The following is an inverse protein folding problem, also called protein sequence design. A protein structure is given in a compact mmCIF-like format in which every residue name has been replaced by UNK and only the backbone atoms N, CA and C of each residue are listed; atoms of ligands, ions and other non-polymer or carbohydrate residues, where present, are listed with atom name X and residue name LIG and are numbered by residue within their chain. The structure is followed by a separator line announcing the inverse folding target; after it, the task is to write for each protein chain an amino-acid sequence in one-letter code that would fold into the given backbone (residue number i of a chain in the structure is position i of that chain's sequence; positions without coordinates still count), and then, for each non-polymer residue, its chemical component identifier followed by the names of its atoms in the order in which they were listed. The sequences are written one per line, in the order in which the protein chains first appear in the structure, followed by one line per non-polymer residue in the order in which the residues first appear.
data_IF_528552021542
#
_entry.id   IF_528552021542
#
_cell.length_a   1.000
_cell.length_b   1.000
_cell.length_c   1.000
_cell.angle_alpha   90.00
_cell.angle_beta   90.00
_cell.angle_gamma   90.00
#
_symmetry.space_group_name_H-M   'P 1'
#
loop_
_entity.id
_entity.type
_entity.pdbx_description
1 polymer ?
#
# COMPACT_ATOMS: atom_id res chain seq x y z
N UNK A 1 -1.02 87.41 45.43
CA UNK A 1 -1.30 87.49 44.08
C UNK A 1 -0.84 85.41 44.40
N UNK A 2 -1.83 84.47 44.27
CA UNK A 2 -3.20 84.73 44.34
C UNK A 2 -3.81 83.34 44.21
N UNK A 3 -4.72 82.67 44.85
CA UNK A 3 -5.32 81.48 44.95
C UNK A 3 -4.86 80.19 44.96
N UNK A 4 -4.87 79.55 46.41
CA UNK A 4 -6.03 78.60 47.25
C UNK A 4 -6.79 77.44 46.12
N UNK A 5 -7.23 76.23 45.95
CA UNK A 5 -7.24 75.64 47.29
C UNK A 5 -7.40 74.04 47.50
N UNK A 6 -6.88 72.67 48.08
CA UNK A 6 -7.30 72.46 48.64
C UNK A 6 -7.74 70.94 48.21
N UNK A 7 -7.83 69.89 49.31
CA UNK A 7 -8.02 68.58 49.67
C UNK A 7 -7.57 67.07 48.85
N UNK A 8 -7.18 66.19 49.56
CA UNK A 8 -8.24 64.99 50.21
C UNK A 8 -8.08 64.42 48.92
N UNK A 9 -8.39 62.71 49.16
CA UNK A 9 -8.39 62.10 50.23
C UNK A 9 -7.77 60.64 49.87
N UNK A 10 -7.64 59.48 50.74
CA UNK A 10 -7.47 58.41 50.71
C UNK A 10 -8.48 57.92 49.66
N UNK A 11 -7.55 56.90 48.66
CA UNK A 11 -7.97 55.84 48.21
C UNK A 11 -6.96 54.77 47.48
N UNK A 12 -7.27 53.72 48.66
CA UNK A 12 -7.99 52.23 48.18
C UNK A 12 -6.72 51.64 47.72
N UNK A 13 -6.64 50.95 48.17
CA UNK A 13 -5.72 49.51 47.68
C UNK A 13 -6.11 48.61 46.52
N UNK A 14 -6.29 48.92 45.56
CA UNK A 14 -6.48 48.39 44.17
C UNK A 14 -6.34 46.54 44.58
N UNK A 15 -7.02 45.99 44.49
CA UNK A 15 -6.84 44.88 44.51
C UNK A 15 -7.62 44.08 43.11
N UNK A 16 -6.35 43.68 42.14
CA UNK A 16 -6.19 43.53 40.85
C UNK A 16 -7.16 42.24 41.13
N UNK A 17 -8.53 42.19 40.40
CA UNK A 17 -9.18 41.46 40.58
C UNK A 17 -9.69 40.96 38.89
N UNK A 18 -8.31 40.84 38.42
CA UNK A 18 -8.11 40.61 37.03
C UNK A 18 -8.50 39.34 36.66
N UNK A 19 -9.63 39.13 35.85
CA UNK A 19 -9.32 37.29 35.15
C UNK A 19 -8.92 36.09 35.67
N UNK A 20 -9.74 35.55 36.54
CA UNK A 20 -9.44 34.45 36.52
C UNK A 20 -10.68 33.46 35.65
N UNK A 21 -10.59 33.24 34.70
CA UNK A 21 -11.52 32.01 33.92
C UNK A 21 -12.18 31.32 34.49
N UNK A 22 -13.32 31.21 34.63
CA UNK A 22 -14.02 30.01 35.42
C UNK A 22 -13.63 28.43 35.66
N UNK A 23 -13.20 27.82 36.14
CA UNK A 23 -12.53 26.68 36.05
C UNK A 23 -14.29 25.92 35.48
N UNK A 24 -13.57 24.92 34.52
CA UNK A 24 -14.49 24.51 34.46
C UNK A 24 -15.41 23.66 35.22
N UNK A 25 -16.89 23.59 35.35
CA UNK A 25 -17.49 23.02 36.13
C UNK A 25 -17.43 21.17 35.30
N UNK A 26 -17.36 20.34 36.33
CA UNK A 26 -16.81 18.81 36.20
C UNK A 26 -18.18 18.65 35.71
N UNK A 27 -19.22 18.85 34.97
CA UNK A 27 -20.51 18.16 35.15
C UNK A 27 -21.32 19.06 33.94
N UNK A 28 -20.47 19.63 33.04
CA UNK A 28 -21.12 19.58 31.20
C UNK A 28 -21.39 18.45 31.00
N UNK A 29 -22.20 18.10 30.18
CA UNK A 29 -22.11 17.17 29.22
C UNK A 29 -21.04 17.76 27.61
N UNK A 30 -19.73 17.05 27.99
CA UNK A 30 -18.78 17.61 26.36
C UNK A 30 -19.27 17.91 25.32
N UNK A 31 -19.37 18.90 25.04
CA UNK A 31 -19.81 19.57 23.81
C UNK A 31 -18.79 18.63 22.40
N UNK A 32 -19.17 18.08 21.53
CA UNK A 32 -18.99 17.26 20.90
C UNK A 32 -17.57 18.25 20.15
N UNK A 33 -16.29 17.38 20.18
CA UNK A 33 -15.41 18.37 19.16
C UNK A 33 -15.66 18.20 17.95
N UNK A 34 -16.01 19.13 17.47
CA UNK A 34 -15.84 18.81 15.79
C UNK A 34 -14.72 18.88 15.78
N UNK A 35 -15.11 17.32 14.81
CA UNK A 35 -13.52 16.87 14.32
C UNK A 35 -12.97 18.21 13.07
N UNK A 36 -11.54 18.40 13.15
CA UNK A 36 -11.55 19.24 11.71
C UNK A 36 -12.08 18.70 10.70
N UNK A 37 -12.10 19.82 9.08
CA UNK A 37 -12.52 19.50 8.12
C UNK A 37 -11.60 18.66 7.63
N UNK A 38 -12.15 17.37 6.97
CA UNK A 38 -11.47 16.43 6.47
C UNK A 38 -10.17 16.93 5.63
N UNK A 39 -10.04 17.49 4.65
CA UNK A 39 -9.20 18.76 3.59
C UNK A 39 -7.97 19.15 4.76
N UNK A 40 -8.19 19.92 6.28
CA UNK A 40 -7.43 20.02 6.76
C UNK A 40 -6.35 19.09 7.72
N UNK A 41 -6.90 17.70 7.29
CA UNK A 41 -6.21 16.68 7.77
C UNK A 41 -5.19 16.10 6.80
N UNK A 42 -5.46 16.27 5.81
CA UNK A 42 -4.68 14.95 4.45
C UNK A 42 -2.98 15.79 4.62
N UNK A 43 -2.45 14.71 4.48
CA UNK A 43 -1.10 14.73 5.00
C UNK A 43 -0.05 14.74 6.14
N UNK A 44 -1.43 15.30 6.80
CA UNK A 44 -1.03 15.33 8.70
C UNK A 44 -0.67 14.35 9.44
N UNK A 45 -0.93 13.24 9.11
CA UNK A 45 -0.76 11.84 9.56
C UNK A 45 -0.19 11.09 10.02
N UNK A 46 -0.40 9.68 10.10
CA UNK A 46 0.77 8.29 9.41
C UNK A 46 0.52 7.79 8.44
N UNK A 47 1.42 8.10 7.74
CA UNK A 47 1.79 7.49 6.50
C UNK A 47 0.46 6.00 6.28
N UNK A 48 -0.64 6.32 5.42
CA UNK A 48 -1.06 5.23 4.77
C UNK A 48 -2.18 5.40 5.37
N UNK A 49 -2.63 5.73 6.35
CA UNK A 49 -4.12 5.97 6.82
C UNK A 49 -4.77 7.07 6.34
N UNK A 50 -5.90 6.48 5.80
CA UNK A 50 -7.16 6.84 4.93
C UNK A 50 -7.93 7.91 5.30
N UNK A 51 -7.49 8.46 6.95
CA UNK A 51 -8.19 9.62 7.37
C UNK A 51 -7.90 10.73 7.27
N UNK A 52 -6.33 10.41 6.64
CA UNK A 52 -5.02 11.89 6.18
C UNK A 52 -5.44 11.25 4.54
N UNK A 53 -5.77 11.18 3.99
CA UNK A 53 -6.02 10.88 2.30
C UNK A 53 -6.68 12.05 2.29
N UNK A 54 -6.85 12.40 0.65
CA UNK A 54 -7.39 14.21 0.46
C UNK A 54 -8.29 12.34 -0.46
N UNK A 55 -10.09 13.71 -0.17
CA UNK A 55 -11.17 13.17 -0.52
C UNK A 55 -10.78 11.79 -1.67
N UNK A 56 -10.39 12.73 -3.42
CA UNK A 56 -10.18 12.29 -4.41
C UNK A 56 -9.79 10.64 -4.10
N UNK A 57 -8.72 11.14 -3.71
CA UNK A 57 -7.28 9.46 -3.35
C UNK A 57 -8.22 8.32 -2.60
N UNK A 58 -9.09 8.89 -1.61
CA UNK A 58 -9.89 7.96 -0.88
C UNK A 58 -10.90 7.17 -1.32
N UNK A 59 -11.53 8.11 -2.60
CA UNK A 59 -12.61 7.39 -3.02
C UNK A 59 -12.25 6.53 -4.33
N UNK A 60 -10.84 6.98 -4.79
CA UNK A 60 -10.05 6.13 -5.54
C UNK A 60 -9.69 4.94 -4.98
N UNK A 61 -9.20 4.83 -3.96
CA UNK A 61 -8.85 3.36 -3.11
C UNK A 61 -9.82 3.03 -2.70
N UNK A 62 -11.07 3.09 -2.56
CA UNK A 62 -12.41 2.46 -1.78
C UNK A 62 -12.13 1.30 -2.04
N UNK A 63 -12.33 0.71 -3.15
CA UNK A 63 -11.70 -1.00 -2.88
C UNK A 63 -11.10 -1.52 -2.48
N UNK A 64 -9.65 -0.91 -2.36
CA UNK A 64 -8.82 -1.62 -1.39
C UNK A 64 -8.45 -1.10 -0.01
N UNK A 65 -9.77 -0.16 0.01
CA UNK A 65 -10.02 0.35 1.83
C UNK A 65 -11.28 -0.62 2.42
N UNK A 66 -12.32 -1.08 1.43
CA UNK A 66 -13.56 -1.32 2.02
C UNK A 66 -13.92 -2.29 1.39
N UNK A 67 -13.43 -2.89 0.11
CA UNK A 67 -14.07 -4.24 -0.43
C UNK A 67 -13.74 -5.53 -0.37
N UNK A 68 -14.99 -6.31 0.48
CA UNK A 68 -14.65 -7.94 0.78
C UNK A 68 -13.34 -8.52 -0.14
N UNK A 69 -13.40 -8.22 -1.15
CA UNK A 69 -12.44 -8.84 -2.10
C UNK A 69 -12.04 -7.90 -3.45
N UNK A 70 -10.74 -7.93 -4.06
CA UNK A 70 -9.97 -6.64 -4.91
C UNK A 70 -9.78 -7.74 -5.81
N UNK A 71 -9.47 -7.84 -6.64
CA UNK A 71 -9.11 -8.42 -8.32
C UNK A 71 -7.93 -7.41 -8.98
N UNK A 72 -6.84 -8.11 -8.57
CA UNK A 72 -5.92 -7.56 -9.60
C UNK A 72 -5.71 -8.31 -11.14
N UNK A 73 -5.70 -7.32 -12.24
CA UNK A 73 -5.69 -8.23 -13.52
C UNK A 73 -3.94 -7.70 -13.94
N UNK A 74 -3.32 -8.80 -14.47
CA UNK A 74 -2.19 -8.53 -14.91
C UNK A 74 -2.15 -8.30 -16.52
N UNK A 75 -1.88 -7.07 -16.57
CA UNK A 75 -1.29 -7.17 -18.22
C UNK A 75 -0.41 -7.86 -19.03
N UNK A 76 -0.33 -8.99 -19.12
CA UNK A 76 0.65 -9.73 -19.96
C UNK A 76 0.76 -9.07 -21.59
N UNK A 77 1.76 -8.46 -22.19
CA UNK A 77 1.71 -8.21 -23.57
C UNK A 77 1.85 -9.00 -24.56
N UNK A 78 0.50 -9.46 -25.10
CA UNK A 78 0.16 -10.50 -26.08
C UNK A 78 0.66 -9.60 -27.02
N UNK A 79 1.19 -8.26 -27.45
CA UNK A 79 1.38 -8.10 -28.40
C UNK A 79 3.00 -7.42 -28.13
N UNK A 80 3.94 -7.94 -27.24
CA UNK A 80 5.42 -7.50 -27.25
C UNK A 80 5.84 -8.42 -28.36
N UNK A 81 5.42 -9.35 -28.97
CA UNK A 81 5.61 -10.64 -30.04
C UNK A 81 5.46 -9.70 -31.59
N UNK A 82 3.94 -9.15 -31.30
CA UNK A 82 3.62 -8.23 -33.26
C UNK A 82 4.38 -6.88 -33.17
N UNK A 83 4.65 -6.27 -32.48
CA UNK A 83 5.27 -4.83 -32.57
C UNK A 83 6.30 -4.59 -32.16
N UNK A 84 7.70 -5.27 -31.42
CA UNK A 84 8.55 -5.07 -30.82
C UNK A 84 9.12 -3.83 -30.33
N UNK A 85 8.41 -3.76 -29.19
CA UNK A 85 8.23 -2.81 -28.18
C UNK A 85 8.13 -3.52 -26.41
N UNK A 86 9.44 -3.59 -26.01
CA UNK A 86 8.91 -4.57 -25.17
C UNK A 86 9.16 -3.88 -23.50
N UNK A 87 8.02 -4.08 -22.57
CA UNK A 87 8.64 -5.06 -21.28
C UNK A 87 8.12 -3.73 -19.87
N UNK A 88 7.02 -3.58 -19.39
CA UNK A 88 6.54 -3.16 -18.43
C UNK A 88 5.95 -4.02 -17.34
N UNK A 89 5.81 -4.52 -16.54
CA UNK A 89 4.67 -4.85 -15.82
C UNK A 89 3.01 -3.97 -15.45
N UNK A 90 2.49 -4.04 -15.54
CA UNK A 90 0.99 -3.28 -15.38
C UNK A 90 0.10 -4.33 -14.93
N UNK A 91 -0.60 -3.58 -13.95
CA UNK A 91 -1.65 -4.36 -13.22
C UNK A 91 -2.77 -3.23 -13.29
N UNK A 92 -4.15 -3.43 -13.31
CA UNK A 92 -5.45 -2.95 -13.17
C UNK A 92 -5.94 -3.43 -11.59
N UNK A 93 -6.16 -2.72 -10.55
CA UNK A 93 -7.07 -2.75 -9.32
C UNK A 93 -8.32 -3.00 -9.48
N UNK A 94 -9.12 -3.22 -9.42
CA UNK A 94 -10.27 -3.63 -9.53
C UNK A 94 -11.52 -4.10 -8.41
N UNK A 95 -12.88 -3.72 -8.08
CA UNK A 95 -13.19 -4.62 -7.10
C UNK A 95 -13.79 -5.96 -7.58
N UNK A 96 -14.60 -6.34 -7.04
CA UNK A 96 -16.15 -7.58 -7.04
C UNK A 96 -16.43 -7.75 -8.64
N UNK A 97 -17.06 -6.03 -8.91
CA UNK A 97 -18.05 -5.92 -9.79
C UNK A 97 -17.32 -5.72 -11.32
N UNK A 98 -15.50 -5.40 -11.15
CA UNK A 98 -14.83 -4.83 -12.03
C UNK A 98 -14.84 -3.63 -12.31
N UNK A 99 -15.19 -2.38 -11.45
CA UNK A 99 -14.76 -0.71 -11.65
C UNK A 99 -13.56 -0.56 -11.18
N UNK A 100 -12.82 -0.53 -12.22
CA UNK A 100 -11.67 0.07 -12.44
C UNK A 100 -11.38 1.52 -11.01
N UNK A 101 -10.18 0.73 -10.10
CA UNK A 101 -9.94 1.76 -9.19
C UNK A 101 -8.65 2.44 -9.12
N UNK A 102 -7.45 1.78 -9.39
CA UNK A 102 -6.14 1.99 -9.35
C UNK A 102 -5.46 1.01 -10.34
N UNK A 103 -4.49 1.89 -11.22
CA UNK A 103 -3.68 1.29 -11.96
C UNK A 103 -2.04 1.46 -11.41
N UNK A 104 -1.56 0.09 -11.58
CA UNK A 104 0.13 -0.13 -11.40
C UNK A 104 0.82 -0.01 -12.61
N UNK A 105 1.80 0.77 -12.56
CA UNK A 105 3.07 0.74 -13.54
C UNK A 105 4.15 0.75 -12.74
N UNK A 106 5.04 -0.46 -13.55
CA UNK A 106 6.65 -0.13 -13.48
C UNK A 106 7.42 1.08 -13.74
N UNK A 107 7.72 2.50 -13.06
CA UNK A 107 8.97 2.74 -13.18
C UNK A 107 10.10 2.67 -13.23
N UNK A 108 10.41 2.73 -14.88
CA UNK A 108 12.23 2.02 -14.47
C UNK A 108 12.96 2.53 -16.03
N UNK A 109 13.99 3.11 -16.38
CA UNK A 109 14.70 3.49 -16.80
C UNK A 109 15.94 2.96 -17.51
N UNK A 110 15.84 2.23 -18.73
CA UNK A 110 16.94 1.93 -19.49
C UNK A 110 16.68 0.37 -19.71
N UNK A 111 17.12 0.37 -21.21
CA UNK A 111 17.58 -1.77 -21.35
C UNK A 111 18.66 -2.14 -20.32
N UNK A 112 18.99 -1.80 -19.81
CA UNK A 112 19.88 -2.26 -18.47
C UNK A 112 19.56 -2.97 -17.44
N UNK A 113 18.42 -2.44 -16.82
CA UNK A 113 17.53 -3.25 -15.93
C UNK A 113 16.35 -4.04 -16.41
N UNK A 114 16.23 -4.14 -18.39
CA UNK A 114 15.70 -4.93 -18.03
C UNK A 114 16.53 -6.31 -18.58
N UNK A 115 18.22 -6.21 -19.31
CA UNK A 115 18.67 -7.25 -19.09
C UNK A 115 19.06 -8.14 -18.01
N UNK A 116 18.82 -7.35 -16.75
CA UNK A 116 19.40 -7.61 -15.02
C UNK A 116 18.33 -8.70 -14.71
N UNK A 117 16.99 -8.11 -15.61
CA UNK A 117 15.56 -8.88 -14.47
C UNK A 117 15.85 -10.46 -15.02
N UNK A 118 16.48 -11.05 -16.26
CA UNK A 118 16.93 -12.21 -15.92
C UNK A 118 18.16 -12.70 -15.26
N UNK A 119 18.88 -11.93 -14.74
CA UNK A 119 19.91 -11.97 -13.93
C UNK A 119 19.31 -11.82 -12.10
N UNK A 120 18.46 -12.72 -11.79
CA UNK A 120 18.32 -12.98 -10.26
C UNK A 120 19.60 -12.72 -9.70
N UNK A 121 20.22 -11.83 -9.18
CA UNK A 121 19.57 -11.32 -8.07
C UNK A 121 19.52 -9.41 -8.02
N UNK A 122 20.39 -9.16 -9.34
CA UNK A 122 20.21 -7.78 -9.75
C UNK A 122 19.43 -6.87 -10.25
N UNK A 123 17.57 -7.49 -9.92
CA UNK A 123 16.46 -7.23 -10.22
C UNK A 123 15.83 -5.93 -9.21
N UNK A 124 15.98 -4.76 -9.48
CA UNK A 124 15.67 -3.11 -9.21
C UNK A 124 14.32 -3.22 -9.99
N UNK A 125 13.43 -2.70 -8.83
CA UNK A 125 12.02 -2.48 -9.66
C UNK A 125 11.05 -1.31 -8.88
N UNK A 126 10.56 -0.57 -9.46
CA UNK A 126 9.32 0.37 -8.27
C UNK A 126 8.27 0.19 -9.73
N UNK A 127 7.29 0.02 -8.31
CA UNK A 127 5.96 -0.05 -8.88
C UNK A 127 5.19 1.02 -8.45
N UNK A 128 4.46 1.91 -9.16
CA UNK A 128 3.52 3.09 -8.65
C UNK A 128 2.27 2.93 -8.91
N UNK A 129 1.15 2.93 -7.76
CA UNK A 129 0.31 2.70 -8.08
C UNK A 129 -0.58 3.97 -8.07
N UNK A 130 -0.99 4.14 -9.30
CA UNK A 130 -1.69 5.68 -9.49
C UNK A 130 -3.09 5.44 -9.60
N UNK A 131 -3.87 6.44 -8.91
CA UNK A 131 -5.75 7.06 -9.41
C UNK A 131 -5.60 7.27 -11.02
N UNK A 132 -7.24 6.91 -11.43
CA UNK A 132 -7.34 7.35 -12.69
C UNK A 132 -7.18 8.90 -12.82
N UNK A 133 -7.48 9.76 -11.81
CA UNK A 133 -6.69 10.85 -11.72
C UNK A 133 -5.07 11.17 -12.23
N UNK A 134 -4.21 10.35 -11.94
CA UNK A 134 -2.87 10.03 -12.04
C UNK A 134 -2.04 10.46 -11.11
N UNK A 135 -3.13 10.74 -9.50
CA UNK A 135 -2.48 11.11 -8.12
C UNK A 135 -1.75 9.28 -7.88
N UNK A 136 -0.64 9.87 -7.22
CA UNK A 136 0.16 8.69 -6.46
C UNK A 136 -0.64 7.87 -5.59
N UNK A 137 -1.41 6.85 -5.39
CA UNK A 137 -1.56 6.18 -3.96
C UNK A 137 -0.69 5.58 -3.14
N UNK A 138 0.43 4.60 -3.58
CA UNK A 138 1.21 4.50 -3.14
C UNK A 138 2.31 3.80 -3.75
N UNK A 139 3.41 3.21 -3.54
CA UNK A 139 4.87 2.97 -4.51
C UNK A 139 4.94 1.81 -3.63
N UNK A 140 5.82 0.99 -4.89
CA UNK A 140 6.25 -0.14 -3.95
C UNK A 140 7.81 -0.31 -4.59
N UNK A 141 8.73 0.21 -3.71
CA UNK A 141 10.38 -0.39 -4.28
C UNK A 141 10.69 -1.25 -3.67
N UNK A 142 11.29 -2.42 -4.90
CA UNK A 142 11.67 -3.48 -4.42
C UNK A 142 13.40 -3.09 -5.02
N UNK A 143 14.10 -3.10 -3.52
CA UNK A 143 15.65 -2.70 -3.44
C UNK A 143 16.48 -3.94 -3.79
N UNK A 144 17.55 -3.61 -4.82
CA UNK A 144 18.51 -5.41 -4.56
C UNK A 144 19.07 -5.76 -3.49
N UNK A 145 18.74 -7.50 -3.55
CA UNK A 145 18.62 -8.20 -2.33
C UNK A 145 19.34 -9.14 -3.12
N UNK A 146 20.10 -9.72 -2.31
CA UNK A 146 21.06 -10.91 -2.29
C UNK A 146 20.38 -12.41 -2.12
N UNK A 147 19.66 -12.53 -1.54
CA UNK A 147 19.32 -13.72 -0.68
C UNK A 147 17.39 -13.96 -0.44
N UNK A 148 17.34 -12.94 0.25
CA UNK A 148 15.63 -12.45 0.58
C UNK A 148 15.02 -11.44 -0.04
N UNK A 149 13.70 -11.78 -0.52
CA UNK A 149 13.05 -10.66 -1.40
C UNK A 149 12.41 -9.58 -0.07
N UNK A 150 12.83 -8.33 -0.32
CA UNK A 150 12.37 -6.92 0.41
C UNK A 150 11.42 -6.01 -0.44
N UNK A 151 10.30 -5.56 -0.10
CA UNK A 151 9.82 -4.08 -0.77
C UNK A 151 9.72 -3.19 0.31
N UNK A 152 9.94 -2.08 -0.13
CA UNK A 152 9.47 -0.44 0.82
C UNK A 152 8.31 0.31 0.39
N UNK A 153 7.00 0.17 0.55
CA UNK A 153 5.60 0.66 0.65
C UNK A 153 5.90 2.22 1.00
N UNK A 154 5.84 3.12 -0.10
CA UNK A 154 5.64 4.83 0.45
C UNK A 154 4.48 5.08 -0.03
N UNK A 155 3.59 5.81 1.03
CA UNK A 155 2.59 6.34 0.90
C UNK A 155 2.31 7.24 -0.20
N UNK A 156 0.81 7.69 -0.59
CA UNK A 156 1.14 9.34 -1.27
C UNK A 156 2.02 10.54 -1.36
N UNK A 157 2.02 10.91 0.00
CA UNK A 157 3.18 11.45 0.57
C UNK A 157 3.95 11.59 0.31
N UNK A 158 4.78 10.06 0.06
CA UNK A 158 6.33 9.80 -0.06
C UNK A 158 7.15 9.24 0.82
N UNK A 159 6.01 9.43 2.45
CA UNK A 159 6.48 8.69 3.40
C UNK A 159 6.76 7.52 3.48
N UNK A 160 7.06 6.42 4.14
CA UNK A 160 7.68 5.37 4.14
C UNK A 160 6.38 4.91 5.07
N UNK A 161 5.30 4.09 4.49
CA UNK A 161 4.22 2.86 5.05
C UNK A 161 4.25 2.12 5.60
N UNK A 162 5.37 1.05 5.39
CA UNK A 162 5.94 -0.05 5.87
C UNK A 162 6.69 -0.53 4.97
N UNK A 163 7.80 -1.89 5.20
CA UNK A 163 8.50 -2.85 4.71
C UNK A 163 7.84 -4.08 4.99
N UNK A 164 8.08 -5.20 3.38
CA UNK A 164 7.78 -6.29 3.02
C UNK A 164 8.85 -6.89 3.14
N UNK A 165 9.48 -8.08 3.94
CA UNK A 165 10.53 -8.80 4.32
C UNK A 165 10.49 -10.00 3.84
N UNK A 166 10.79 -10.80 3.30
CA UNK A 166 10.75 -12.18 3.07
C UNK A 166 11.76 -13.26 4.57
N UNK A 167 10.94 -13.85 5.09
CA UNK A 167 11.57 -15.03 6.18
C UNK A 167 12.32 -16.22 5.47
N UNK A 168 13.48 -16.28 6.03
CA UNK A 168 13.91 -17.56 5.79
C UNK A 168 13.36 -18.76 6.72
N UNK A 169 12.87 -20.14 5.61
CA UNK A 169 11.92 -20.88 5.91
C UNK A 169 12.29 -22.45 5.02
N UNK A 170 12.71 -23.27 5.35
CA UNK A 170 13.40 -24.10 4.58
C UNK A 170 12.40 -24.96 3.44
N UNK A 171 10.71 -24.76 3.86
CA UNK A 171 9.69 -25.39 3.12
C UNK A 171 8.81 -24.76 2.72
N UNK A 172 8.82 -23.60 3.24
CA UNK A 172 7.46 -22.74 2.85
C UNK A 172 7.82 -21.12 2.52
N UNK A 173 7.11 -20.35 2.44
CA UNK A 173 7.70 -19.04 1.97
C UNK A 173 6.53 -17.75 3.17
N UNK A 174 7.76 -17.25 3.52
CA UNK A 174 7.45 -16.25 4.58
C UNK A 174 7.71 -15.25 4.81
N UNK A 175 6.30 -13.95 4.60
CA UNK A 175 7.32 -12.98 4.85
C UNK A 175 6.29 -11.42 5.99
N UNK A 176 7.21 -11.37 6.91
CA UNK A 176 6.69 -9.88 7.80
C UNK A 176 6.64 -9.08 7.01
N UNK A 177 5.02 -8.25 7.44
CA UNK A 177 4.50 -6.79 7.18
C UNK A 177 4.80 -5.94 8.28
N UNK A 178 6.03 -4.88 8.18
CA UNK A 178 6.51 -4.48 8.97
C UNK A 178 5.87 -3.03 8.82
N UNK A 179 5.77 -2.16 9.80
CA UNK A 179 5.28 -0.90 10.42
C UNK A 179 6.57 -0.01 9.65
N UNK A 180 6.59 1.21 9.87
CA UNK A 180 7.90 2.19 10.08
C UNK A 180 9.09 1.81 10.78
N UNK A 181 8.25 1.57 12.30
CA UNK A 181 9.31 1.80 13.23
C UNK A 181 9.31 0.17 13.49
N UNK A 182 9.44 -0.65 12.17
CA UNK A 182 10.10 -1.87 12.47
C UNK A 182 9.19 -3.11 13.11
N UNK A 183 7.66 -2.80 13.64
CA UNK A 183 7.09 -3.65 14.49
C UNK A 183 6.27 -4.55 13.40
N UNK A 184 6.19 -5.92 13.68
CA UNK A 184 5.27 -6.60 12.78
C UNK A 184 3.92 -6.65 12.84
N UNK A 185 3.04 -6.13 11.97
CA UNK A 185 1.87 -5.51 11.82
C UNK A 185 0.90 -6.75 11.09
N UNK A 186 1.64 -7.87 10.41
CA UNK A 186 0.84 -8.66 10.30
C UNK A 186 2.18 -10.07 9.48
N UNK A 187 1.33 -11.04 8.71
CA UNK A 187 2.32 -11.98 8.51
C UNK A 187 1.83 -13.13 7.51
N UNK A 188 2.41 -12.63 5.78
CA UNK A 188 2.35 -13.57 5.03
C UNK A 188 2.55 -15.02 5.31
N UNK A 189 2.05 -15.94 5.08
CA UNK A 189 2.23 -17.19 4.85
C UNK A 189 2.19 -17.93 3.72
N UNK A 190 3.15 -18.50 2.58
CA UNK A 190 3.02 -19.20 1.27
C UNK A 190 2.93 -20.38 1.85
N UNK A 191 2.04 -20.95 0.68
CA UNK A 191 1.60 -22.48 0.71
C UNK A 191 2.77 -23.29 1.33
N UNK A 192 2.76 -24.65 1.45
CA UNK A 192 3.13 -25.76 0.87
C UNK A 192 3.03 -26.70 -0.70
N UNK A 193 1.57 -26.90 -0.65
CA UNK A 193 1.32 -27.28 -1.45
C UNK A 193 0.20 -26.61 -2.57
N UNK A 194 -0.20 -25.70 -1.93
CA UNK A 194 -1.00 -24.89 -2.61
C UNK A 194 -0.51 -23.56 -3.42
N UNK A 195 0.81 -23.54 -4.31
CA UNK A 195 1.66 -22.56 -4.51
C UNK A 195 0.99 -21.27 -5.21
N UNK A 196 -0.55 -21.08 -4.93
CA UNK A 196 -1.07 -19.79 -6.10
C UNK A 196 -1.85 -19.24 -4.69
N UNK A 197 -1.68 -19.76 -3.51
CA UNK A 197 -2.40 -19.07 -2.31
C UNK A 197 -1.91 -18.39 -1.18
N UNK A 198 -1.37 -17.41 -0.64
CA UNK A 198 -0.56 -16.65 0.50
C UNK A 198 -2.06 -16.38 1.30
N UNK A 199 -1.97 -16.51 3.02
CA UNK A 199 -2.68 -16.51 3.98
C UNK A 199 -1.98 -15.02 4.64
N UNK A 200 -2.37 -14.14 4.95
CA UNK A 200 -2.19 -13.05 5.79
C UNK A 200 -2.65 -13.10 7.00
N UNK A 201 -1.97 -13.19 8.00
CA UNK A 201 -2.58 -13.50 9.47
C UNK A 201 -1.89 -12.39 10.43
N UNK A 202 -2.99 -11.75 11.18
CA UNK A 202 -2.98 -10.38 12.14
C UNK A 202 -2.94 -11.62 13.54
N UNK A 203 -1.81 -10.91 14.23
CA UNK A 203 -2.03 -12.00 15.50
C UNK A 203 -2.48 -13.11 15.96
N UNK A 204 -2.03 -14.11 14.59
CA UNK A 204 -2.49 -15.24 14.80
C UNK A 204 -3.82 -15.86 13.92
N UNK A 205 -4.51 -14.64 13.57
CA UNK A 205 -6.27 -14.85 12.85
C UNK A 205 -5.42 -14.60 11.65
N UNK A 206 -6.48 -14.69 10.94
CA UNK A 206 -6.15 -15.04 8.82
C UNK A 206 -7.19 -13.76 8.90
N UNK A 207 -6.61 -12.76 8.01
CA UNK A 207 -7.02 -11.38 8.14
C UNK A 207 -7.79 -11.09 6.60
N UNK A 208 -6.40 -11.48 5.65
CA UNK A 208 -6.63 -11.94 4.11
C UNK A 208 -6.04 -12.66 3.54
N UNK A 209 -6.38 -13.24 2.16
CA UNK A 209 -5.45 -14.00 1.34
C UNK A 209 -5.32 -13.65 0.01
N UNK A 210 -4.51 -13.76 -0.10
CA UNK A 210 -4.00 -13.47 -1.57
C UNK A 210 -4.02 -15.07 -2.44
N UNK A 211 -4.57 -14.63 -3.67
CA UNK A 211 -5.00 -15.94 -4.68
C UNK A 211 -4.37 -15.84 -6.39
N UNK A 212 -3.60 -16.91 -6.61
CA UNK A 212 -3.34 -16.21 -7.79
C UNK A 212 -4.26 -17.03 -9.16
N UNK A 213 -5.13 -16.58 -9.71
CA UNK A 213 -5.53 -17.79 -10.52
C UNK A 213 -4.83 -17.65 -12.23
N UNK A 214 -4.49 -19.03 -12.48
CA UNK A 214 -3.62 -18.99 -13.72
C UNK A 214 -4.60 -19.31 -14.96
N UNK A 215 -4.91 -18.54 -15.91
CA UNK A 215 -5.62 -18.85 -16.99
C UNK A 215 -5.75 -20.33 -17.49
N UNK A 216 -4.71 -21.13 -17.56
CA UNK A 216 -4.46 -22.51 -17.80
C UNK A 216 -3.65 -22.49 -19.46
N UNK A 217 -2.56 -23.41 -19.26
CA UNK A 217 -2.02 -23.64 -20.39
C UNK A 217 -2.33 -24.19 -22.10
N UNK A 218 -3.80 -23.58 -22.02
CA UNK A 218 -4.66 -23.72 -23.38
C UNK A 218 -6.18 -23.37 -23.80
N UNK A 219 -6.02 -21.79 -23.49
CA UNK A 219 -7.29 -21.04 -24.11
C UNK A 219 -6.26 -19.96 -25.10
N UNK A 220 -6.51 -20.58 -26.11
CA UNK A 220 -6.74 -19.41 -27.41
C UNK A 220 -7.97 -18.66 -27.41
N UNK A 221 -7.88 -17.42 -26.46
CA UNK A 221 -8.90 -16.00 -26.53
C UNK A 221 -8.48 -14.80 -25.86
N UNK A 222 -7.75 -14.18 -26.94
CA UNK A 222 -7.36 -12.87 -26.23
C UNK A 222 -7.89 -12.02 -24.75
N UNK A 223 -8.00 -12.73 -23.97
CA UNK A 223 -8.83 -12.27 -22.41
C UNK A 223 -7.76 -13.10 -21.51
N UNK A 224 -6.53 -13.26 -21.55
CA UNK A 224 -5.89 -14.41 -20.92
C UNK A 224 -4.69 -13.56 -19.72
N UNK A 225 -5.45 -12.98 -18.88
CA UNK A 225 -4.96 -12.04 -17.85
C UNK A 225 -5.15 -13.00 -17.10
N UNK A 226 -3.50 -12.86 -16.34
CA UNK A 226 -3.59 -13.61 -15.00
C UNK A 226 -4.14 -13.00 -13.97
N UNK A 227 -5.53 -13.10 -12.84
CA UNK A 227 -6.04 -12.94 -12.20
C UNK A 227 -5.29 -13.11 -10.94
N UNK A 228 -5.39 -11.86 -10.18
CA UNK A 228 -5.44 -12.21 -8.09
C UNK A 228 -6.39 -11.77 -7.69
N UNK A 229 -6.77 -11.97 -6.84
CA UNK A 229 -7.99 -11.85 -5.96
C UNK A 229 -6.89 -11.76 -4.06
N UNK A 230 -7.49 -10.46 -4.16
CA UNK A 230 -7.21 -10.25 -2.70
C UNK A 230 -8.53 -10.14 -1.64
N UNK A 231 -8.42 -11.42 -0.81
CA UNK A 231 -9.63 -11.68 -0.01
C UNK A 231 -9.58 -11.67 1.39
N UNK A 232 -10.05 -10.25 1.78
CA UNK A 232 -10.40 -9.36 2.90
C UNK A 232 -11.35 -9.67 4.27
N UNK A 233 -10.61 -10.43 5.13
CA UNK A 233 -11.89 -10.86 6.44
C UNK A 233 -12.11 -9.40 6.96
N UNK A 234 -13.60 -9.34 7.25
CA UNK A 234 -14.05 -8.53 8.42
C UNK A 234 -13.33 -8.13 9.40
N UNK A 235 -12.84 -8.69 9.88
CA UNK A 235 -11.48 -8.39 10.66
C UNK A 235 -10.48 -7.60 10.48
N UNK A 236 -10.10 -7.32 9.35
CA UNK A 236 -8.82 -6.53 8.12
C UNK A 236 -10.25 -5.24 8.10
N UNK A 237 -9.78 -4.37 9.36
CA UNK A 237 -10.99 -2.97 9.35
C UNK A 237 -9.69 -2.14 9.03
N UNK A 238 -8.15 -2.65 9.32
CA UNK A 238 -7.02 -1.37 9.21
C UNK A 238 -6.93 -1.37 7.51
N UNK A 239 -6.86 0.34 6.89
CA UNK A 239 -7.30 0.48 5.48
C UNK A 239 -5.72 0.81 5.20
N UNK A 240 -4.58 0.72 6.16
CA UNK A 240 -3.39 0.93 5.91
C UNK A 240 -2.98 -0.52 6.08
N UNK A 241 -3.19 -1.62 6.34
CA UNK A 241 -2.66 -3.02 6.20
C UNK A 241 -2.88 -3.31 5.10
N UNK A 242 -4.68 -3.30 4.77
CA UNK A 242 -5.10 -3.27 3.21
C UNK A 242 -4.11 -2.90 2.05
N UNK A 243 -3.99 -1.80 2.11
CA UNK A 243 -2.74 -1.55 1.45
C UNK A 243 -1.32 -2.12 1.80
N UNK A 244 -0.81 -2.69 2.47
CA UNK A 244 -0.18 -3.38 2.58
C UNK A 244 0.14 -4.81 2.16
N UNK A 245 -0.95 -4.88 2.47
CA UNK A 245 -1.60 -6.89 1.44
C UNK A 245 -1.40 -6.55 -0.39
N UNK A 246 -1.73 -5.45 -0.58
CA UNK A 246 -1.94 -5.17 -1.88
C UNK A 246 -0.08 -5.05 -2.58
N UNK A 247 0.47 -4.34 -1.69
CA UNK A 247 1.90 -4.24 -1.94
C UNK A 247 2.87 -5.82 -1.73
N UNK A 248 2.33 -6.33 -0.83
CA UNK A 248 2.67 -8.22 -0.92
C UNK A 248 2.36 -8.84 -1.85
N UNK A 249 0.86 -8.72 -2.37
CA UNK A 249 0.20 -9.70 -3.70
C UNK A 249 0.98 -8.94 -4.90
N UNK A 250 1.57 -7.30 -4.87
CA UNK A 250 2.70 -6.99 -6.12
C UNK A 250 3.60 -7.89 -5.74
N UNK A 251 4.54 -7.84 -4.84
CA UNK A 251 5.90 -8.68 -4.37
C UNK A 251 5.63 -10.11 -4.70
N UNK A 252 4.87 -10.54 -4.38
CA UNK A 252 4.84 -11.89 -4.70
C UNK A 252 4.72 -12.66 -6.11
N UNK A 253 4.08 -11.47 -6.53
CA UNK A 253 3.81 -11.69 -8.42
C UNK A 253 5.21 -11.48 -9.12
N UNK A 254 5.98 -10.65 -9.07
CA UNK A 254 7.13 -9.77 -9.27
C UNK A 254 8.13 -10.99 -8.96
N UNK A 255 8.05 -11.75 -7.67
CA UNK A 255 9.38 -12.68 -7.17
C UNK A 255 9.38 -13.87 -7.53
N UNK A 256 7.84 -14.32 -7.87
CA UNK A 256 7.62 -15.76 -7.46
C UNK A 256 7.01 -16.14 -9.35
N UNK A 257 6.61 -15.31 -10.23
CA UNK A 257 5.65 -15.68 -10.99
C UNK A 257 5.88 -14.96 -12.43
N UNK A 258 6.82 -13.85 -12.25
CA UNK A 258 7.52 -13.29 -13.72
C UNK A 258 8.61 -13.48 -14.54
N UNK A 259 9.12 -14.98 -13.36
CA UNK A 259 10.51 -15.53 -14.24
C UNK A 259 10.03 -16.86 -14.72
N UNK A 260 8.97 -17.40 -15.02
CA UNK A 260 8.72 -18.66 -16.19
C UNK A 260 8.53 -18.60 -17.26
N UNK A 261 9.61 -17.73 -17.87
CA UNK A 261 9.98 -18.28 -19.32
C UNK A 261 11.65 -18.39 -19.15
N UNK A 262 12.29 -19.33 -19.16
CA UNK A 262 13.51 -20.48 -19.11
C UNK A 262 13.48 -22.03 -18.82
N UNK A 263 12.72 -22.62 -19.95
CA UNK A 263 12.53 -24.31 -19.52
C UNK A 263 11.71 -24.46 -20.55
N UNK A 264 11.58 -24.00 -21.65
CA UNK A 264 11.32 -25.15 -23.08
C UNK A 264 13.04 -25.84 -23.03
N UNK A 265 12.91 -26.94 -22.83
CA UNK A 265 14.14 -27.78 -23.17
C UNK A 265 14.29 -27.80 -24.81
N UNK A 266 15.41 -27.48 -25.40
CA UNK A 266 15.77 -27.61 -26.91
C UNK A 266 16.36 -28.85 -26.65
N UNK A 267 15.58 -30.22 -26.95
CA UNK A 267 16.07 -31.19 -27.59
C UNK A 267 17.14 -31.27 -28.32
N UNK A 268 18.36 -31.80 -27.93
CA UNK A 268 19.59 -31.89 -29.03
C UNK A 268 18.90 -32.95 -29.58
N UNK A 269 18.48 -32.80 -30.85
CA UNK A 269 18.71 -34.07 -31.98
C UNK A 269 20.01 -34.18 -31.76
N UNK A 270 20.81 -35.51 -31.88
CA UNK A 270 21.95 -35.98 -32.06
C UNK A 270 21.36 -37.67 -32.45
N UNK A 271 21.01 -37.24 -33.66
CA UNK A 271 21.39 -39.16 -34.17
C UNK A 271 21.68 -38.88 -35.71
N UNK A 272 23.14 -39.45 -36.28
CA UNK A 272 23.55 -40.44 -36.52
C UNK A 272 23.42 -40.91 -38.21
#
# INVERSE_FOLDING_TARGET
MGNKPWAGDDTTLELDWGARAPRPRADEPGVPQEEPPEEMLAGKGPPGDPRYMSVELRLSLEAVLTAAQVRMRQFREALEILIGWEGKNRYEVCDAEGRDTVYVGETGEGFASQLLRNFWPFYRARLECMTVGGTLALAVELPWHLFFARAEVSAWDGRLMGTIVQRFRFFTRRFDILSPAGVVMATVHGPFFKPWTFRILQRGEEVAVIRKRWSGLLQETFSDADNFSLDFQPACSDGRLRQMVLAAALLVDLTYFDNRKSGSGGGVDVGS
#
